data_IF_446330855906
#
_entry.id   IF_446330855906
#
_cell.length_a   1.000
_cell.length_b   1.000
_cell.length_c   1.000
_cell.angle_alpha   90.00
_cell.angle_beta   90.00
_cell.angle_gamma   90.00
#
_symmetry.space_group_name_H-M   'P 1'
#
loop_
_entity.id
_entity.type
_entity.pdbx_description
1 polymer ?
#
# COMPACT_ATOMS: atom_id res chain seq x y z
N UNK A 1 6.56 8.01 -6.27
CA UNK A 1 5.94 6.77 -5.59
C UNK A 1 5.79 5.45 -5.89
N UNK A 2 5.62 4.04 -5.17
CA UNK A 2 5.26 3.42 -5.36
C UNK A 2 4.53 2.84 -4.00
N UNK A 3 3.32 1.96 -4.40
CA UNK A 3 2.33 1.07 -3.93
C UNK A 3 2.61 0.34 -4.20
N UNK A 4 2.91 -1.00 -3.14
CA UNK A 4 3.36 -2.52 -3.62
C UNK A 4 1.67 -3.55 -2.52
N UNK A 5 1.28 -4.43 -3.38
CA UNK A 5 0.51 -5.17 -2.44
C UNK A 5 1.08 -6.60 -2.76
N UNK A 6 1.05 -7.02 -1.10
CA UNK A 6 2.22 -8.52 -1.44
C UNK A 6 0.89 -9.70 -0.47
N UNK A 7 1.16 -11.04 -0.46
CA UNK A 7 0.97 -11.89 0.72
C UNK A 7 2.01 -11.78 1.35
N UNK A 8 1.80 -11.60 2.65
CA UNK A 8 2.47 -11.79 3.68
C UNK A 8 2.96 -13.34 4.26
N UNK A 9 4.33 -13.61 4.45
CA UNK A 9 4.31 -14.81 4.89
C UNK A 9 5.07 -14.93 6.41
N UNK A 10 5.68 -13.83 6.42
CA UNK A 10 6.40 -14.30 8.06
C UNK A 10 6.68 -12.27 8.56
N UNK A 11 6.82 -12.01 9.65
CA UNK A 11 7.16 -11.26 10.14
C UNK A 11 8.29 -10.13 9.70
N UNK A 12 8.57 -8.98 8.90
CA UNK A 12 9.42 -7.94 8.76
C UNK A 12 9.14 -8.20 7.13
N UNK A 13 8.51 -9.36 6.47
CA UNK A 13 8.70 -10.02 4.80
C UNK A 13 8.41 -8.00 4.25
N UNK A 14 7.36 -7.15 4.80
CA UNK A 14 7.09 -5.95 3.70
C UNK A 14 9.04 -5.03 3.92
N UNK A 15 10.17 -5.54 5.21
CA UNK A 15 10.99 -4.74 4.79
C UNK A 15 11.86 -5.32 3.35
N UNK A 16 11.83 -6.93 3.43
CA UNK A 16 12.16 -7.10 2.43
C UNK A 16 12.16 -6.58 1.40
N UNK A 17 10.38 -6.39 0.94
CA UNK A 17 9.71 -5.88 -0.33
C UNK A 17 10.49 -4.25 -0.64
N UNK A 18 10.46 -3.29 0.53
CA UNK A 18 11.20 -2.34 0.34
C UNK A 18 12.54 -2.36 -0.05
N UNK A 19 13.21 -2.70 0.52
CA UNK A 19 14.82 -3.02 -0.58
C UNK A 19 14.73 -3.90 -1.69
N UNK A 20 13.89 -4.69 -1.97
CA UNK A 20 13.93 -5.03 -3.50
C UNK A 20 13.42 -3.94 -4.33
N UNK A 21 12.52 -3.07 -4.39
CA UNK A 21 12.23 -2.06 -4.71
C UNK A 21 13.06 -1.06 -5.28
N UNK A 22 13.78 -0.90 -4.00
CA UNK A 22 15.08 0.18 -4.04
C UNK A 22 16.22 -0.26 -5.30
N UNK A 23 16.37 -1.71 -4.58
CA UNK A 23 17.37 -2.74 -5.18
C UNK A 23 17.38 -3.15 -6.83
N UNK A 24 16.22 -3.64 -7.13
CA UNK A 24 16.32 -4.61 -8.28
C UNK A 24 16.15 -4.29 -9.31
N UNK A 25 15.56 -3.31 -9.70
CA UNK A 25 15.02 -2.89 -11.04
C UNK A 25 15.71 -1.30 -11.12
N UNK A 26 16.38 -0.83 -11.98
CA UNK A 26 16.81 0.77 -12.19
C UNK A 26 15.90 1.94 -12.25
N UNK A 27 14.24 1.51 -12.86
CA UNK A 27 13.64 2.30 -12.69
C UNK A 27 13.10 2.66 -11.23
N UNK A 28 12.96 1.91 -10.58
CA UNK A 28 12.70 2.28 -9.30
C UNK A 28 13.52 2.65 -8.38
N UNK A 29 15.06 2.60 -8.81
CA UNK A 29 15.95 2.99 -7.78
C UNK A 29 15.67 4.12 -6.87
N UNK A 30 14.90 5.89 -7.93
CA UNK A 30 14.56 6.96 -7.95
C UNK A 30 13.30 6.82 -7.11
N UNK A 31 12.71 5.68 -6.59
CA UNK A 31 11.59 5.75 -5.39
C UNK A 31 11.81 6.39 -4.56
N UNK A 32 11.18 7.83 -4.22
CA UNK A 32 11.97 8.50 -2.78
C UNK A 32 10.38 7.20 -2.04
N UNK A 33 9.23 7.45 -2.72
CA UNK A 33 7.99 6.52 -1.63
C UNK A 33 8.10 5.61 -1.55
N UNK A 34 7.90 4.20 -1.09
CA UNK A 34 7.42 2.96 -0.87
C UNK A 34 6.41 2.70 -0.14
N UNK A 35 4.99 2.18 -0.07
CA UNK A 35 3.75 1.83 0.47
C UNK A 35 3.50 0.51 0.41
N UNK A 36 3.77 -0.28 1.53
CA UNK A 36 3.59 -1.68 1.83
C UNK A 36 2.43 -2.28 1.92
N UNK A 37 1.75 -3.07 1.22
CA UNK A 37 0.41 -3.45 1.69
C UNK A 37 -0.25 -4.78 1.78
N UNK A 38 -0.99 -5.45 1.87
CA UNK A 38 -1.47 -7.44 1.77
C UNK A 38 -2.23 -7.07 0.49
N UNK A 39 -2.53 -8.18 -0.12
CA UNK A 39 -3.08 -8.34 -1.14
C UNK A 39 -4.87 -8.08 -0.83
N UNK A 40 -5.68 -7.71 0.26
CA UNK A 40 -6.78 -8.07 0.31
C UNK A 40 -7.11 -5.95 -0.17
N UNK A 41 -5.89 -5.08 -0.24
CA UNK A 41 -6.13 -3.56 -0.28
C UNK A 41 -6.02 -3.80 -1.72
N UNK A 42 -6.71 -2.12 -2.61
CA UNK A 42 -6.45 -1.87 -4.03
C UNK A 42 -4.92 -1.21 -3.88
N UNK A 43 -4.04 -1.55 -4.38
CA UNK A 43 -3.05 -0.37 -4.92
C UNK A 43 -3.60 0.72 -5.43
N UNK A 44 -4.29 0.97 -6.39
CA UNK A 44 -4.93 1.34 -7.05
C UNK A 44 -5.91 2.27 -7.01
N UNK A 45 -6.41 2.06 -5.71
CA UNK A 45 -7.82 2.97 -4.86
C UNK A 45 -6.83 3.74 -4.02
N UNK A 46 -7.01 4.82 -3.90
CA UNK A 46 -6.13 5.81 -2.44
C UNK A 46 -6.94 5.96 -1.63
N UNK A 47 -8.27 5.68 -1.54
CA UNK A 47 -9.28 5.48 -0.41
C UNK A 47 -8.82 3.43 0.36
N UNK A 48 -8.67 2.76 -0.23
CA UNK A 48 -7.82 1.67 0.04
C UNK A 48 -6.61 1.89 0.94
N UNK A 49 -5.72 2.77 0.66
CA UNK A 49 -4.56 2.61 0.33
C UNK A 49 -3.79 3.50 1.79
N UNK A 50 -5.48 4.50 1.93
CA UNK A 50 -5.14 5.65 3.09
C UNK A 50 -5.69 4.29 4.33
N UNK A 51 -6.86 3.70 4.10
CA UNK A 51 -7.37 3.10 4.85
C UNK A 51 -6.62 2.53 5.29
N UNK A 52 -5.44 1.34 5.04
CA UNK A 52 -4.26 0.39 5.37
C UNK A 52 -3.44 1.52 5.76
N UNK A 53 -2.86 2.52 5.95
CA UNK A 53 -1.86 3.11 6.60
C UNK A 53 -2.42 3.43 7.72
N UNK A 54 -3.34 4.17 7.78
CA UNK A 54 -4.78 5.07 8.93
C UNK A 54 -4.84 3.70 9.98
N UNK A 55 -4.87 2.63 9.31
CA UNK A 55 -5.31 1.54 10.36
C UNK A 55 -4.78 0.60 10.72
N UNK A 56 -3.93 0.29 9.86
CA UNK A 56 -2.58 -1.25 10.39
C UNK A 56 -1.29 -0.56 10.46
N UNK A 57 -1.13 0.56 10.75
CA UNK A 57 0.32 1.26 11.29
C UNK A 57 0.70 2.17 12.46
N UNK A 58 1.59 1.58 13.30
CA UNK A 58 2.13 2.85 13.90
C UNK A 58 3.15 3.71 13.68
N UNK A 59 3.20 4.91 13.40
CA UNK A 59 4.15 5.53 12.59
C UNK A 59 5.66 5.39 12.49
N UNK A 60 6.42 5.56 14.29
CA UNK A 60 7.26 5.34 14.71
C UNK A 60 8.01 3.66 14.51
N UNK A 61 7.40 2.93 14.44
CA UNK A 61 7.60 1.42 14.28
C UNK A 61 7.16 1.12 13.22
N UNK A 62 6.77 1.64 12.03
CA UNK A 62 6.43 0.90 10.54
C UNK A 62 6.77 2.02 9.52
N UNK A 63 7.64 2.86 10.21
CA UNK A 63 8.54 3.98 8.80
C UNK A 63 9.99 2.99 8.98
N UNK A 64 10.14 3.17 7.77
CA UNK A 64 11.83 2.73 7.65
C UNK A 64 12.27 4.04 6.63
N UNK A 65 12.97 5.01 7.26
CA UNK A 65 14.03 5.53 6.79
C UNK A 65 15.23 5.55 6.44
N UNK A 66 16.08 5.85 5.25
CA UNK A 66 17.41 5.37 4.54
C UNK A 66 17.54 6.79 4.04
N UNK A 67 18.88 7.13 4.89
CA UNK A 67 19.52 8.40 4.25
C UNK A 67 20.92 8.42 3.15
N UNK A 68 20.91 9.19 2.61
CA UNK A 68 22.05 9.44 1.84
C UNK A 68 21.98 8.52 0.98
N UNK A 69 20.81 8.53 0.14
CA UNK A 69 20.65 7.17 -0.98
C UNK A 69 20.64 8.17 -2.20
N UNK A 70 21.05 7.54 -3.25
CA UNK A 70 20.85 8.33 -5.01
C UNK A 70 19.79 8.88 -5.31
N UNK A 71 18.97 9.77 -5.41
CA UNK A 71 18.25 10.37 -6.39
C UNK A 71 18.42 10.86 -7.18
N UNK A 72 17.01 11.71 -7.94
CA UNK A 72 17.13 12.41 -8.92
C UNK A 72 18.06 13.93 -9.02
N UNK A 73 19.18 14.04 -9.83
CA UNK A 73 19.38 15.18 -9.50
C UNK A 73 18.43 16.58 -9.89
N UNK A 74 17.59 16.33 -10.67
CA UNK A 74 16.30 17.59 -10.87
C UNK A 74 15.24 17.25 -9.74
N UNK A 75 15.64 16.36 -8.96
CA UNK A 75 14.42 17.12 -7.40
C UNK A 75 14.99 17.99 -6.42
N UNK A 76 14.26 19.03 -6.86
CA UNK A 76 15.28 20.37 -6.15
C UNK A 76 14.47 19.92 -4.30
N UNK A 77 13.53 18.66 -3.80
CA UNK A 77 13.20 18.70 -2.20
C UNK A 77 14.10 17.91 -1.75
N UNK A 78 14.96 17.17 -2.28
CA UNK A 78 16.53 16.65 -1.61
C UNK A 78 17.46 17.89 -1.42
N UNK A 79 18.08 17.63 -0.15
CA UNK A 79 18.98 18.44 0.31
C UNK A 79 20.13 18.99 -0.50
N UNK A 80 20.37 17.59 -1.30
CA UNK A 80 22.08 17.90 -1.42
C UNK A 80 21.40 17.08 -3.35
N UNK A 81 22.17 17.76 -4.46
CA UNK A 81 21.70 17.19 -5.82
C UNK A 81 22.20 16.15 -5.93
N UNK A 82 21.76 14.60 -6.50
CA UNK A 82 21.49 13.92 -6.16
C UNK A 82 21.70 12.74 -5.11
N UNK A 83 21.44 13.60 -4.21
CA UNK A 83 21.76 12.60 -2.95
C UNK A 83 20.25 13.09 -2.03
N UNK A 84 19.67 11.74 -1.05
CA UNK A 84 18.32 12.53 -0.12
C UNK A 84 18.31 11.15 0.56
N UNK A 85 17.07 11.24 0.98
CA UNK A 85 16.35 10.26 1.80
C UNK A 85 15.37 9.31 0.83
N UNK A 86 15.26 8.35 1.53
CA UNK A 86 13.92 6.98 1.34
C UNK A 86 13.26 6.83 2.37
N UNK A 87 11.76 6.84 1.98
CA UNK A 87 10.76 6.24 3.07
C UNK A 87 10.16 5.22 2.74
N UNK A 88 10.12 4.30 3.35
CA UNK A 88 9.18 3.00 3.27
C UNK A 88 8.15 2.94 4.75
N UNK A 89 7.27 3.07 3.87
CA UNK A 89 5.62 2.40 4.79
C UNK A 89 5.41 0.96 4.89
N UNK A 90 5.35 0.48 6.02
CA UNK A 90 4.53 -0.66 6.07
C UNK A 90 3.16 -1.01 6.51
N UNK A 91 2.39 -0.71 5.54
CA UNK A 91 1.16 -0.85 6.36
C UNK A 91 0.02 -2.44 6.04
N UNK A 92 0.90 -3.22 5.94
CA UNK A 92 0.65 -4.76 6.12
C UNK A 92 0.02 -5.44 7.63
N UNK A 93 -0.79 -6.01 7.99
CA UNK A 93 -1.02 -6.46 8.98
C UNK A 93 -0.13 -6.88 9.66
N UNK A 94 0.11 -6.50 10.77
CA UNK A 94 1.19 -7.16 12.17
C UNK A 94 1.18 -8.65 12.70
N UNK A 95 1.77 -9.32 12.56
CA UNK A 95 2.23 -10.42 12.84
C UNK A 95 2.64 -10.44 14.81
N UNK A 96 2.11 -11.51 15.26
CA UNK A 96 2.77 -11.97 16.66
C UNK A 96 4.71 -11.53 16.33
N UNK A 97 5.08 -10.91 17.20
CA UNK A 97 6.59 -10.75 16.79
C UNK A 97 6.62 -9.09 16.23
N UNK A 98 5.83 -8.29 15.99
CA UNK A 98 5.78 -7.24 15.43
C UNK A 98 4.91 -6.29 15.96
N UNK A 99 3.96 -7.10 16.97
CA UNK A 99 2.91 -6.30 17.79
C UNK A 99 2.86 -7.33 19.07
N UNK A 100 2.89 -7.17 20.07
CA UNK A 100 1.73 -8.01 20.74
C UNK A 100 0.51 -7.63 21.28
N UNK A 101 -0.27 -6.48 20.36
CA UNK A 101 -1.48 -6.58 20.88
C UNK A 101 -2.36 -7.75 19.93
N UNK A 102 -3.43 -7.67 20.18
CA UNK A 102 -4.59 -8.46 19.61
C UNK A 102 -4.89 -7.75 18.19
N UNK A 103 -4.67 -8.24 16.62
CA UNK A 103 -4.72 -7.67 15.86
C UNK A 103 -6.49 -7.39 15.23
N UNK A 104 -6.79 -6.72 14.76
CA UNK A 104 -7.96 -6.19 14.26
C UNK A 104 -8.50 -7.63 13.00
N UNK A 105 -9.56 -7.95 13.13
CA UNK A 105 -9.91 -8.35 11.41
C UNK A 105 -10.82 -7.71 10.57
N UNK A 106 -10.67 -7.97 9.91
CA UNK A 106 -10.88 -7.02 8.88
C UNK A 106 -12.90 -7.68 7.87
N UNK A 107 -13.26 -6.27 7.63
CA UNK A 107 -14.94 -6.91 7.59
C UNK A 107 -14.88 -7.42 5.93
N UNK A 108 -15.31 -8.49 5.58
CA UNK A 108 -15.59 -9.10 4.58
C UNK A 108 -16.61 -9.58 4.22
N UNK A 109 -17.12 -9.01 2.95
CA UNK A 109 -18.97 -9.36 2.38
C UNK A 109 -19.05 -10.69 2.37
N UNK A 110 -19.51 -11.21 2.55
CA UNK A 110 -20.28 -12.35 2.20
C UNK A 110 -20.44 -12.67 0.67
N UNK A 111 -20.04 -13.78 0.09
CA UNK A 111 -19.87 -14.10 -1.31
C UNK A 111 -21.39 -14.03 -1.33
N UNK A 112 -22.11 -15.16 -1.25
CA UNK A 112 -23.47 -14.95 -1.95
C UNK A 112 -24.08 -13.87 -1.98
N UNK A 113 -24.41 -13.38 -0.59
CA UNK A 113 -24.69 -11.93 -1.20
C UNK A 113 -24.17 -11.12 -1.72
N UNK A 114 -22.41 -10.67 -2.05
CA UNK A 114 -22.15 -9.93 -3.57
C UNK A 114 -22.77 -10.22 -4.84
N UNK A 115 -22.62 -11.18 -4.32
CA UNK A 115 -23.15 -12.45 -5.99
C UNK A 115 -24.64 -11.47 -6.51
N UNK A 116 -25.26 -12.16 -5.70
CA UNK A 116 -27.04 -11.77 -5.42
C UNK A 116 -26.91 -10.22 -6.11
N UNK A 117 -26.04 -9.39 -5.14
CA UNK A 117 -26.67 -8.22 -5.93
C UNK A 117 -25.72 -8.08 -6.81
N UNK A 118 -24.46 -8.01 -7.18
CA UNK A 118 -23.83 -8.33 -8.13
C UNK A 118 -25.26 -8.48 -10.00
N UNK A 119 -25.95 -9.52 -9.28
CA UNK A 119 -26.61 -9.63 -10.57
C UNK A 119 -28.22 -8.94 -11.02
N UNK A 120 -28.28 -8.60 -9.81
CA UNK A 120 -29.26 -7.39 -9.61
C UNK A 120 -29.23 -6.01 -10.15
N UNK A 121 -27.79 -5.75 -10.14
CA UNK A 121 -27.49 -4.23 -10.27
C UNK A 121 -28.55 -3.54 -11.09
N UNK A 122 -28.24 -3.82 -12.09
CA UNK A 122 -29.19 -3.44 -13.05
C UNK A 122 -31.01 -3.30 -12.58
N UNK A 123 -31.58 -4.17 -12.18
CA UNK A 123 -32.81 -3.98 -11.67
C UNK A 123 -33.19 -3.00 -10.94
N UNK A 124 -32.09 -2.49 -10.16
CA UNK A 124 -32.07 -1.20 -8.88
C UNK A 124 -32.12 -0.22 -9.36
N UNK A 125 -31.88 -0.01 -11.17
CA UNK A 125 -32.11 1.48 -11.09
C UNK A 125 -30.95 2.24 -10.19
N UNK A 126 -29.96 2.03 -10.07
CA UNK A 126 -29.21 3.08 -8.99
C UNK A 126 -27.64 2.90 -10.21
N UNK A 127 -27.69 4.05 -10.05
CA UNK A 127 -26.43 4.89 -11.22
C UNK A 127 -25.20 4.47 -10.02
N UNK A 128 -24.14 4.04 -10.66
CA UNK A 128 -22.84 4.04 -10.22
C UNK A 128 -21.90 5.06 -10.14
N UNK A 129 -21.40 6.04 -8.91
CA UNK A 129 -20.76 7.32 -9.36
C UNK A 129 -19.57 7.10 -10.11
N UNK A 130 -19.66 7.76 -11.41
CA UNK A 130 -18.30 8.29 -12.17
C UNK A 130 -17.43 8.68 -11.55
N UNK A 131 -16.29 7.71 -11.35
CA UNK A 131 -15.26 7.96 -10.85
C UNK A 131 -14.19 7.75 -12.33
N UNK A 132 -13.80 8.56 -12.62
CA UNK A 132 -12.43 7.98 -13.59
C UNK A 132 -11.71 7.11 -13.22
N UNK A 133 -10.96 7.02 -11.83
CA UNK A 133 -10.42 5.68 -11.89
C UNK A 133 -10.67 4.86 -11.45
N UNK A 134 -11.92 4.76 -11.60
CA UNK A 134 -12.53 3.10 -10.72
C UNK A 134 -12.88 2.46 -12.02
N UNK A 135 -11.85 1.35 -12.22
CA UNK A 135 -12.07 0.10 -13.34
C UNK A 135 -12.48 -1.23 -12.58
N UNK A 136 -13.39 -0.87 -11.54
CA UNK A 136 -14.17 -1.81 -11.50
C UNK A 136 -15.50 -1.96 -12.10
N UNK A 137 -15.78 -1.58 -13.03
CA UNK A 137 -16.80 -1.59 -14.65
C UNK A 137 -16.54 -2.32 -15.86
N UNK A 138 -14.28 -2.33 -16.03
CA UNK A 138 -14.82 -3.32 -17.18
C UNK A 138 -14.05 -4.45 -16.95
#
# INVERSE_FOLDING_TARGET
MAVVTMKKQYPGHAKRVMMGVWSFLRQFMYTKFVVVLDDDVSARDWKDVIWAITTRMDPARDTVLVENTPIDYLDFASPVAGLGSKMGLDATAKWPGETDREWGTPIVMDEAVKARVSERWNELGIALPTNPDDKRHT
#
